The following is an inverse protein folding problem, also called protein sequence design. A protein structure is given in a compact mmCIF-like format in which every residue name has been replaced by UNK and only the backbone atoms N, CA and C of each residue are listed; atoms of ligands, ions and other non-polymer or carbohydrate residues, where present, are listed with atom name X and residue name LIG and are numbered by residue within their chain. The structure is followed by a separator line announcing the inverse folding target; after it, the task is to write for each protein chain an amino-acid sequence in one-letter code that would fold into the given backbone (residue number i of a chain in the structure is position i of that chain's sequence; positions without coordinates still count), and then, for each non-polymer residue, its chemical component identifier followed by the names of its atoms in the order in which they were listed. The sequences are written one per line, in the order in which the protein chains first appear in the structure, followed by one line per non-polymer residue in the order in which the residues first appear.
data_IF_818577122569
#
_entry.id   IF_818577122569
#
_cell.length_a   1.000
_cell.length_b   1.000
_cell.length_c   1.000
_cell.angle_alpha   90.00
_cell.angle_beta   90.00
_cell.angle_gamma   90.00
#
_symmetry.space_group_name_H-M   'P 1'
#
loop_
_entity.id
_entity.type
_entity.pdbx_description
1 polymer ?
#
# COMPACT_ATOMS: atom_id res chain seq x y z
N UNK A 1 2.02 -10.07 -5.49
CA UNK A 1 1.29 -11.17 -5.81
C UNK A 1 0.75 -11.48 -3.94
N UNK A 2 -0.36 -11.12 -3.71
CA UNK A 2 -0.89 -10.80 -2.46
C UNK A 2 -2.48 -12.12 -2.58
N UNK A 3 -2.30 -13.28 -1.81
CA UNK A 3 -2.90 -14.38 -2.30
C UNK A 3 -4.14 -14.41 -1.38
N UNK A 4 -5.64 -14.98 -1.54
CA UNK A 4 -6.77 -15.37 -1.33
C UNK A 4 -7.41 -16.37 -1.81
N UNK A 5 -7.88 -17.84 -1.19
CA UNK A 5 -7.83 -19.15 -1.71
C UNK A 5 -9.65 -19.54 -1.73
N UNK A 6 -10.13 -19.86 -2.72
CA UNK A 6 -11.01 -21.18 -2.50
C UNK A 6 -10.34 -22.53 -3.40
N UNK A 7 -10.75 -23.19 -2.77
CA UNK A 7 -10.81 -25.02 -3.54
C UNK A 7 -12.35 -25.81 -3.80
N UNK A 8 -12.48 -26.27 -4.83
CA UNK A 8 -13.32 -27.60 -4.73
C UNK A 8 -13.57 -28.80 -4.39
N UNK A 9 -14.85 -28.95 -3.96
CA UNK A 9 -15.05 -30.22 -3.32
C UNK A 9 -15.46 -31.38 -4.75
N UNK A 10 -15.03 -33.00 -4.84
CA UNK A 10 -15.57 -33.75 -5.60
C UNK A 10 -15.13 -34.99 -4.78
N UNK A 11 -15.68 -36.17 -4.28
CA UNK A 11 -17.10 -36.20 -5.20
C UNK A 11 -17.34 -37.81 -3.94
N UNK A 12 -18.63 -37.63 -3.47
CA UNK A 12 -19.78 -38.80 -3.83
C UNK A 12 -19.64 -39.46 -2.81
N UNK A 13 -20.00 -40.43 -1.30
CA UNK A 13 -20.80 -41.16 -1.30
C UNK A 13 -22.74 -40.72 -0.86
N UNK A 14 -23.20 -41.70 -1.48
CA UNK A 14 -24.72 -41.63 -1.92
C UNK A 14 -25.07 -42.77 -0.38
N UNK A 15 -26.37 -42.12 0.37
CA UNK A 15 -27.53 -42.83 0.33
C UNK A 15 -28.67 -42.69 1.41
N UNK A 16 -30.09 -41.96 1.09
CA UNK A 16 -31.02 -42.02 1.64
C UNK A 16 -31.38 -42.04 2.87
N UNK A 17 -32.76 -40.48 2.42
CA UNK A 17 -33.61 -41.48 3.47
C UNK A 17 -34.88 -39.67 4.79
N UNK A 18 -35.44 -39.48 3.98
CA UNK A 18 -36.99 -39.20 4.36
C UNK A 18 -37.15 -37.93 5.68
N UNK A 19 -38.00 -36.96 5.03
CA UNK A 19 -39.57 -36.15 5.18
C UNK A 19 -39.54 -35.92 6.73
N UNK A 20 -39.92 -35.30 7.24
CA UNK A 20 -41.14 -34.22 7.75
C UNK A 20 -41.20 -32.97 8.65
N UNK A 21 -42.19 -32.12 7.96
CA UNK A 21 -42.92 -30.91 8.55
C UNK A 21 -42.93 -30.45 9.88
N UNK A 22 -42.56 -29.39 10.03
CA UNK A 22 -44.04 -29.09 10.45
C UNK A 22 -43.65 -26.98 11.15
N UNK A 23 -44.67 -26.67 9.79
CA UNK A 23 -44.99 -24.59 10.04
C UNK A 23 -45.55 -24.74 11.49
N UNK A 24 -45.82 -23.30 11.90
CA UNK A 24 -46.57 -22.48 12.74
C UNK A 24 -46.08 -21.58 13.58
N UNK A 25 -46.62 -20.15 13.19
CA UNK A 25 -47.31 -18.93 13.87
C UNK A 25 -46.38 -18.11 14.40
N UNK A 26 -46.69 -17.16 13.80
CA UNK A 26 -46.99 -15.48 14.50
C UNK A 26 -48.13 -14.78 15.24
N UNK A 27 -48.01 -14.82 16.66
CA UNK A 27 -48.86 -13.53 17.10
C UNK A 27 -48.46 -12.92 18.62
N UNK A 28 -48.72 -11.42 18.24
CA UNK A 28 -48.79 -10.84 19.77
C UNK A 28 -47.99 -9.32 19.35
N UNK A 29 -48.08 -8.83 18.46
CA UNK A 29 -48.26 -6.98 19.03
C UNK A 29 -48.58 -6.52 19.73
N UNK A 30 -48.44 -5.53 20.61
CA UNK A 30 -49.26 -4.27 20.89
C UNK A 30 -47.96 -3.97 22.49
N UNK A 31 -47.11 -3.18 22.01
CA UNK A 31 -47.32 -1.44 22.09
C UNK A 31 -47.06 -0.59 23.46
N UNK A 32 -45.89 -0.78 23.90
CA UNK A 32 -45.83 1.26 24.65
C UNK A 32 -44.75 1.74 24.49
N UNK A 33 -44.63 2.85 24.10
CA UNK A 33 -43.55 3.75 23.74
C UNK A 33 -42.61 4.30 24.31
N UNK A 34 -41.36 4.52 24.10
CA UNK A 34 -40.32 5.28 25.25
C UNK A 34 -39.03 5.60 24.59
N UNK A 35 -39.14 6.95 23.75
CA UNK A 35 -37.94 7.12 23.25
C UNK A 35 -36.81 6.70 23.40
N UNK A 36 -35.93 6.31 22.10
CA UNK A 36 -34.71 5.06 22.16
C UNK A 36 -34.26 5.19 21.04
N UNK A 37 -33.10 5.97 20.26
CA UNK A 37 -31.96 5.57 19.56
C UNK A 37 -32.11 4.89 18.13
N UNK A 38 -31.72 6.04 16.93
CA UNK A 38 -32.11 5.46 16.00
C UNK A 38 -30.82 4.64 15.60
N UNK A 39 -30.81 3.32 15.23
CA UNK A 39 -29.48 2.67 15.08
C UNK A 39 -29.09 2.56 13.93
N UNK A 40 -28.06 3.47 13.55
CA UNK A 40 -27.07 3.53 12.27
C UNK A 40 -26.96 2.30 11.76
N UNK A 41 -27.57 1.38 12.48
CA UNK A 41 -27.37 -0.51 11.43
C UNK A 41 -28.65 -0.37 10.25
N UNK A 42 -29.11 0.54 10.10
CA UNK A 42 -30.39 -0.01 9.30
C UNK A 42 -30.53 1.26 8.02
N UNK A 43 -29.43 2.25 8.38
CA UNK A 43 -29.16 3.05 6.95
C UNK A 43 -28.29 2.42 5.89
N UNK A 44 -27.22 1.12 6.70
CA UNK A 44 -26.37 0.51 5.69
C UNK A 44 -26.78 -0.37 4.99
N UNK A 45 -28.51 -0.45 4.75
CA UNK A 45 -29.21 -1.28 3.89
C UNK A 45 -29.47 -0.97 2.63
N UNK A 46 -28.70 -0.09 2.15
CA UNK A 46 -29.35 0.39 0.56
C UNK A 46 -29.19 -0.83 -0.34
N UNK A 47 -30.00 -1.05 -1.34
CA UNK A 47 -29.59 -2.19 -2.50
C UNK A 47 -28.26 -2.08 -3.11
N UNK A 48 -27.81 -0.90 -2.91
CA UNK A 48 -26.22 -0.56 -3.90
C UNK A 48 -25.14 -1.24 -3.57
N UNK A 49 -25.25 -1.86 -1.99
CA UNK A 49 -23.70 -2.66 -1.56
C UNK A 49 -24.32 -4.68 -1.74
N UNK A 50 -25.40 -4.66 -2.23
CA UNK A 50 -25.73 -6.14 -2.76
C UNK A 50 -24.91 -6.61 -4.23
N UNK A 51 -23.98 -7.70 -3.73
CA UNK A 51 -23.18 -8.46 -4.22
C UNK A 51 -22.82 -8.28 -5.98
N UNK A 52 -21.97 -7.23 -6.02
CA UNK A 52 -20.91 -7.92 -7.32
C UNK A 52 -20.53 -9.91 -7.53
N UNK A 53 -21.79 -10.17 -7.16
CA UNK A 53 -21.61 -11.64 -7.92
C UNK A 53 -20.85 -11.78 -9.16
N UNK A 54 -19.82 -12.54 -8.67
CA UNK A 54 -19.04 -13.18 -9.46
C UNK A 54 -19.70 -13.68 -10.60
N UNK A 55 -19.50 -12.87 -11.71
CA UNK A 55 -19.64 -13.53 -12.94
C UNK A 55 -18.50 -14.05 -13.28
N UNK A 56 -18.90 -15.79 -13.38
CA UNK A 56 -17.77 -16.69 -13.61
C UNK A 56 -18.25 -17.35 -14.64
N UNK A 57 -17.74 -16.92 -16.03
CA UNK A 57 -17.77 -18.08 -16.91
C UNK A 57 -18.05 -19.73 -16.19
N UNK A 58 -19.02 -20.40 -17.06
CA UNK A 58 -19.73 -21.71 -16.13
C UNK A 58 -17.98 -23.12 -17.01
N UNK A 59 -18.04 -23.46 -16.41
CA UNK A 59 -16.86 -24.96 -16.51
C UNK A 59 -15.57 -24.52 -16.72
N UNK A 60 -14.59 -24.66 -16.26
CA UNK A 60 -13.01 -24.66 -16.44
C UNK A 60 -13.14 -26.15 -15.79
N UNK A 61 -13.28 -27.05 -16.39
CA UNK A 61 -12.63 -28.47 -15.83
C UNK A 61 -11.26 -28.16 -14.81
N UNK A 62 -10.91 -29.08 -13.88
CA UNK A 62 -9.81 -28.34 -13.28
C UNK A 62 -8.10 -28.56 -13.97
N UNK A 63 -7.81 -27.48 -14.09
CA UNK A 63 -6.65 -27.21 -14.60
C UNK A 63 -5.42 -26.85 -13.70
N UNK A 64 -4.77 -28.17 -13.48
CA UNK A 64 -3.57 -28.30 -13.24
C UNK A 64 -2.79 -26.95 -13.68
N UNK A 65 -2.68 -25.77 -13.00
CA UNK A 65 -1.41 -24.66 -13.17
C UNK A 65 -0.26 -25.42 -13.91
N UNK A 66 0.51 -24.67 -14.98
CA UNK A 66 1.87 -25.06 -15.36
C UNK A 66 2.60 -24.83 -14.51
N UNK A 67 2.67 -24.08 -13.40
CA UNK A 67 3.55 -24.21 -11.86
C UNK A 67 2.66 -24.21 -10.73
N UNK A 68 3.27 -24.99 -9.94
CA UNK A 68 2.21 -25.25 -8.65
C UNK A 68 3.42 -24.92 -7.84
N UNK A 69 3.34 -24.38 -6.32
CA UNK A 69 4.10 -23.79 -5.23
C UNK A 69 3.36 -24.72 -4.16
N UNK A 70 4.10 -25.20 -3.56
CA UNK A 70 3.28 -25.73 -2.35
C UNK A 70 3.99 -25.23 -0.93
N UNK A 71 3.62 -24.80 0.06
CA UNK A 71 4.14 -24.59 1.22
C UNK A 71 3.80 -25.45 2.11
N UNK A 72 5.02 -25.83 2.93
CA UNK A 72 4.77 -27.32 3.60
C UNK A 72 4.32 -26.92 4.82
N UNK A 73 3.64 -26.22 5.56
CA UNK A 73 3.19 -26.18 6.46
C UNK A 73 1.81 -25.99 6.93
N UNK A 74 1.30 -26.58 7.86
CA UNK A 74 -0.28 -26.94 8.08
C UNK A 74 -1.33 -25.97 7.91
N UNK A 75 -2.94 -26.23 7.35
CA UNK A 75 -3.76 -25.29 7.34
C UNK A 75 -4.53 -25.34 9.10
N UNK A 76 -4.99 -23.74 9.23
CA UNK A 76 -5.69 -24.09 10.13
C UNK A 76 -6.47 -24.32 10.64
N UNK A 77 -7.16 -24.79 11.57
CA UNK A 77 -8.08 -26.46 11.49
C UNK A 77 -9.72 -25.28 12.20
N UNK A 78 -9.31 -24.05 11.93
CA UNK A 78 -10.04 -23.20 12.78
C UNK A 78 -10.90 -22.18 11.88
N UNK A 79 -10.66 -22.44 10.62
CA UNK A 79 -11.61 -21.64 9.73
C UNK A 79 -12.85 -22.65 9.09
N UNK A 80 -13.77 -21.57 9.54
CA UNK A 80 -15.20 -21.78 8.58
C UNK A 80 -15.07 -22.93 7.13
N UNK A 81 -15.97 -23.39 6.73
CA UNK A 81 -15.90 -23.76 5.58
C UNK A 81 -16.10 -23.58 4.68
N UNK A 82 -16.59 -21.85 4.79
CA UNK A 82 -16.86 -21.44 3.91
C UNK A 82 -16.18 -19.85 3.75
N UNK A 83 -15.11 -19.88 4.63
CA UNK A 83 -14.04 -18.97 4.53
C UNK A 83 -12.68 -19.35 3.70
N UNK A 84 -11.54 -18.30 3.59
CA UNK A 84 -10.49 -18.54 3.14
C UNK A 84 -9.66 -19.31 3.88
N UNK A 85 -8.78 -20.85 3.18
CA UNK A 85 -8.14 -21.36 4.42
C UNK A 85 -6.58 -20.31 4.98
N UNK A 86 -6.27 -20.26 5.97
CA UNK A 86 -5.08 -19.67 6.64
C UNK A 86 -4.46 -20.79 7.04
N UNK A 87 -2.89 -20.27 7.18
CA UNK A 87 -1.74 -21.17 7.44
C UNK A 87 -1.15 -20.17 8.53
N UNK A 88 -0.54 -20.45 9.42
CA UNK A 88 0.17 -20.01 10.48
C UNK A 88 1.64 -19.93 10.07
N UNK A 89 2.55 -19.41 10.35
CA UNK A 89 3.67 -19.48 10.77
C UNK A 89 4.30 -18.46 11.76
N UNK A 90 5.14 -19.24 12.22
CA UNK A 90 6.24 -18.98 13.32
C UNK A 90 7.50 -18.02 13.05
N UNK A 91 7.80 -17.32 14.10
CA UNK A 91 8.72 -16.09 13.55
C UNK A 91 9.80 -16.82 13.98
N UNK A 92 11.09 -17.00 13.05
CA UNK A 92 12.46 -17.44 13.06
C UNK A 92 12.25 -19.57 12.75
N UNK A 93 10.80 -19.98 12.19
CA UNK A 93 11.25 -21.04 11.69
C UNK A 93 10.79 -20.85 10.21
N UNK A 94 11.70 -22.14 9.59
CA UNK A 94 12.24 -21.90 8.51
C UNK A 94 10.70 -23.23 7.49
N UNK A 95 10.32 -22.40 6.72
CA UNK A 95 9.05 -23.37 6.01
C UNK A 95 9.29 -23.66 4.46
N UNK A 96 9.67 -24.68 4.42
CA UNK A 96 9.68 -25.88 2.62
C UNK A 96 8.82 -24.71 1.73
N UNK A 97 9.06 -24.40 0.88
CA UNK A 97 7.89 -24.28 -0.49
C UNK A 97 8.89 -24.80 -1.23
N UNK A 98 7.87 -25.56 -1.95
CA UNK A 98 8.44 -26.90 -3.16
C UNK A 98 8.09 -26.29 -4.38
N UNK A 99 8.86 -26.33 -5.26
CA UNK A 99 8.52 -25.37 -6.96
C UNK A 99 8.19 -26.67 -7.69
N UNK A 100 6.96 -26.47 -7.91
CA UNK A 100 6.62 -27.68 -9.24
C UNK A 100 6.31 -27.37 -10.25
N UNK A 101 6.62 -27.97 -11.50
CA UNK A 101 6.91 -27.93 -12.95
C UNK A 101 5.68 -28.84 -13.27
N UNK A 102 4.27 -28.58 -13.49
CA UNK A 102 2.99 -29.12 -13.90
C UNK A 102 2.87 -29.53 -15.77
N UNK A 103 3.90 -28.31 -16.32
CA UNK A 103 3.35 -28.31 -17.83
C UNK A 103 2.94 -29.83 -18.23
N UNK A 104 1.99 -29.57 -19.47
CA UNK A 104 1.95 -30.27 -20.05
C UNK A 104 2.74 -30.71 -21.31
N UNK A 105 3.12 -32.04 -21.77
CA UNK A 105 4.05 -32.56 -23.02
C UNK A 105 3.78 -31.36 -23.87
N UNK A 106 4.58 -30.05 -24.41
CA UNK A 106 4.26 -29.11 -25.21
C UNK A 106 3.60 -27.72 -25.69
N UNK A 107 3.13 -27.56 -23.77
CA UNK A 107 3.37 -26.08 -23.28
C UNK A 107 4.28 -25.47 -23.16
N UNK A 108 4.66 -24.16 -23.38
CA UNK A 108 4.95 -22.96 -22.92
C UNK A 108 6.75 -23.63 -23.30
N UNK A 109 7.06 -24.13 -24.54
CA UNK A 109 8.40 -24.81 -24.99
C UNK A 109 9.10 -23.60 -24.96
N UNK A 110 9.06 -22.88 -25.10
CA UNK A 110 10.55 -21.57 -24.89
C UNK A 110 10.57 -21.56 -23.22
N UNK A 111 10.18 -21.80 -22.26
CA UNK A 111 10.54 -21.91 -21.05
C UNK A 111 11.61 -23.43 -20.59
N UNK A 112 11.39 -24.35 -21.66
CA UNK A 112 12.33 -25.99 -21.45
C UNK A 112 13.81 -25.65 -21.59
N UNK A 113 14.80 -25.87 -20.50
CA UNK A 113 16.37 -25.80 -20.61
C UNK A 113 16.43 -24.08 -20.24
N UNK A 114 15.45 -23.25 -19.96
CA UNK A 114 15.86 -22.18 -19.39
C UNK A 114 15.42 -22.24 -17.92
N UNK A 115 16.49 -21.16 -16.93
CA UNK A 115 16.11 -20.65 -15.64
C UNK A 115 14.88 -19.96 -15.83
N UNK A 116 14.17 -20.22 -14.76
CA UNK A 116 13.00 -19.69 -13.87
C UNK A 116 13.34 -18.11 -12.58
N UNK A 117 13.25 -17.05 -13.40
CA UNK A 117 12.65 -16.31 -12.04
C UNK A 117 12.21 -16.41 -11.16
N UNK A 118 11.84 -16.26 -9.56
CA UNK A 118 10.86 -16.39 -8.95
C UNK A 118 11.11 -15.21 -7.82
N UNK A 119 9.71 -14.59 -7.37
CA UNK A 119 9.88 -13.37 -6.71
C UNK A 119 8.94 -13.94 -5.44
N UNK A 120 9.27 -13.92 -4.68
CA UNK A 120 8.73 -14.29 -2.74
C UNK A 120 8.32 -12.97 -2.54
N UNK A 121 7.44 -12.72 -2.30
CA UNK A 121 6.69 -11.64 -1.36
C UNK A 121 5.79 -11.76 -0.22
N UNK A 122 6.24 -11.07 1.17
CA UNK A 122 5.31 -10.78 1.89
C UNK A 122 4.52 -9.66 1.82
N UNK A 123 3.00 -9.83 2.07
CA UNK A 123 2.42 -8.39 1.40
C UNK A 123 0.97 -8.47 2.49
N UNK A 124 0.61 -7.35 2.37
CA UNK A 124 -1.06 -7.29 2.81
C UNK A 124 -1.98 -8.09 2.40
N UNK A 125 -2.86 -8.81 3.03
CA UNK A 125 -4.05 -9.52 2.01
C UNK A 125 -5.54 -8.49 2.08
N UNK A 126 -5.73 -7.61 3.43
CA UNK A 126 -6.57 -6.78 3.29
C UNK A 126 -6.01 -5.10 2.26
N UNK A 127 -7.01 -5.60 0.90
CA UNK A 127 -6.83 -3.58 0.38
C UNK A 127 -6.74 -2.73 0.89
N UNK A 128 -7.15 -2.54 2.12
CA UNK A 128 -7.14 -1.09 2.49
C UNK A 128 -5.77 -0.93 2.76
N UNK A 129 -5.31 -2.06 3.82
CA UNK A 129 -3.70 -1.84 4.49
C UNK A 129 -3.23 -1.97 2.74
N UNK A 130 -3.15 -2.67 1.79
CA UNK A 130 -2.33 -2.40 0.50
C UNK A 130 -1.91 -1.23 0.48
N UNK A 131 -2.65 -0.32 0.16
CA UNK A 131 -2.48 1.30 0.01
C UNK A 131 -1.96 2.08 1.08
N UNK A 132 -1.16 1.62 2.08
CA UNK A 132 -0.22 1.79 3.64
C UNK A 132 0.58 1.24 3.37
N UNK A 133 0.94 -0.07 2.27
CA UNK A 133 1.70 -1.18 2.82
C UNK A 133 3.26 -0.72 3.01
N UNK A 134 3.58 0.83 1.94
CA UNK A 134 5.25 0.98 1.73
C UNK A 134 5.08 1.87 3.45
N UNK A 135 3.87 2.88 3.79
CA UNK A 135 4.46 3.06 5.39
C UNK A 135 4.08 1.93 6.46
N UNK A 136 3.58 1.22 6.56
CA UNK A 136 3.79 0.43 7.38
C UNK A 136 4.94 -0.83 7.20
N UNK A 137 5.75 -1.12 6.14
CA UNK A 137 6.98 -1.46 6.22
C UNK A 137 8.17 -0.72 6.69
N UNK A 138 7.89 0.81 6.14
CA UNK A 138 8.72 1.59 6.66
C UNK A 138 8.88 1.54 8.29
N UNK A 139 7.74 1.80 8.76
CA UNK A 139 7.16 1.52 10.42
C UNK A 139 8.23 0.58 10.76
N UNK A 140 8.00 -0.74 10.14
CA UNK A 140 8.42 -2.08 10.61
C UNK A 140 9.75 -1.75 10.70
N UNK A 141 10.26 -1.12 9.50
CA UNK A 141 11.93 -1.05 9.37
C UNK A 141 12.87 -0.32 10.46
N UNK A 142 12.04 0.81 11.04
CA UNK A 142 12.72 1.81 12.03
C UNK A 142 12.49 1.25 13.45
N UNK A 143 11.42 0.12 13.67
CA UNK A 143 11.40 -0.28 15.17
C UNK A 143 12.48 -1.87 15.27
N UNK A 144 13.05 -2.39 13.80
CA UNK A 144 13.90 -3.38 13.42
C UNK A 144 14.72 -2.99 12.80
N UNK A 145 15.75 -2.11 12.76
CA UNK A 145 16.72 -1.58 12.26
C UNK A 145 17.84 -2.59 11.67
N UNK A 146 17.93 -3.15 10.19
CA UNK A 146 19.01 -4.43 10.26
C UNK A 146 17.92 -5.65 9.31
N UNK A 147 16.70 -6.01 10.53
CA UNK A 147 16.01 -7.11 10.05
C UNK A 147 15.49 -6.67 8.63
N UNK A 148 15.63 -8.05 8.42
CA UNK A 148 14.31 -8.21 7.50
C UNK A 148 12.53 -9.03 7.43
N UNK A 149 11.75 -8.99 6.82
CA UNK A 149 10.26 -9.19 7.05
C UNK A 149 10.37 -11.01 6.67
N UNK A 150 10.91 -10.94 5.39
CA UNK A 150 11.11 -12.72 4.67
C UNK A 150 12.67 -12.48 4.29
N UNK A 151 13.17 -13.65 4.54
CA UNK A 151 14.62 -14.05 4.56
C UNK A 151 14.51 -15.75 3.84
N UNK A 152 15.72 -15.98 3.39
CA UNK A 152 16.02 -17.19 2.53
C UNK A 152 16.78 -18.43 3.36
N UNK A 153 16.63 -18.96 4.29
CA UNK A 153 16.95 -20.10 4.39
C UNK A 153 18.05 -20.78 3.41
N UNK A 154 19.19 -20.32 3.04
CA UNK A 154 20.06 -20.52 1.86
C UNK A 154 20.16 -22.34 2.54
N UNK A 155 21.48 -22.14 3.26
CA UNK A 155 21.67 -23.73 3.61
C UNK A 155 20.41 -24.77 3.48
N UNK A 156 19.57 -24.60 3.97
CA UNK A 156 18.43 -25.85 3.84
C UNK A 156 17.49 -25.63 2.43
N UNK A 157 18.10 -24.57 1.48
CA UNK A 157 17.19 -24.82 -0.06
C UNK A 157 17.98 -25.35 -0.77
N UNK A 158 17.63 -25.87 -2.06
CA UNK A 158 18.00 -27.03 -2.70
C UNK A 158 17.33 -26.66 -4.29
N UNK A 159 18.02 -26.59 -5.07
CA UNK A 159 18.08 -26.15 -6.17
C UNK A 159 17.57 -24.74 -7.29
N UNK A 160 17.76 -24.22 -5.71
CA UNK A 160 17.87 -22.36 -5.85
C UNK A 160 19.27 -21.88 -6.26
N UNK A 161 19.17 -21.13 -7.65
CA UNK A 161 20.68 -20.45 -7.78
C UNK A 161 20.25 -18.61 -7.97
N UNK A 162 21.54 -18.17 -7.57
CA UNK A 162 21.53 -16.65 -7.28
C UNK A 162 20.20 -16.04 -6.43
N UNK A 163 20.18 -16.58 -5.19
CA UNK A 163 19.55 -16.01 -4.12
C UNK A 163 19.60 -14.43 -4.08
N UNK A 164 18.96 -13.72 -4.24
CA UNK A 164 18.60 -12.09 -3.88
C UNK A 164 17.72 -11.88 -3.25
N UNK A 165 18.26 -10.88 -2.14
CA UNK A 165 17.85 -10.28 -0.81
C UNK A 165 17.79 -8.83 -0.49
N UNK A 166 17.20 -7.83 -1.65
CA UNK A 166 17.88 -6.72 -1.83
C UNK A 166 17.37 -5.89 -0.24
N UNK A 167 18.21 -5.00 0.26
CA UNK A 167 18.49 -4.63 1.68
C UNK A 167 17.25 -3.54 1.23
N UNK A 168 16.84 -3.03 0.76
CA UNK A 168 15.94 -2.05 0.32
C UNK A 168 14.42 -2.61 0.14
N UNK A 169 14.28 -3.66 0.00
CA UNK A 169 12.98 -4.50 -0.25
C UNK A 169 12.99 -5.97 1.32
N UNK A 170 12.95 -5.07 2.23
CA UNK A 170 12.50 -6.29 3.33
C UNK A 170 11.47 -7.23 3.21
N UNK A 171 10.51 -7.14 2.31
CA UNK A 171 9.69 -8.51 2.72
C UNK A 171 9.42 -9.43 1.41
N UNK A 172 10.62 -8.99 0.57
CA UNK A 172 10.81 -9.80 -0.96
C UNK A 172 12.37 -10.54 -0.61
N UNK A 173 12.01 -11.52 -1.87
CA UNK A 173 13.41 -12.41 -2.32
C UNK A 173 13.30 -12.93 -3.11
N UNK A 174 13.95 -13.21 -4.17
CA UNK A 174 14.49 -13.50 -5.02
C UNK A 174 15.02 -14.25 -5.68
N UNK A 175 15.05 -15.65 -6.32
CA UNK A 175 15.91 -16.67 -7.51
C UNK A 175 15.64 -16.66 -8.16
N UNK A 176 16.84 -17.77 -8.92
CA UNK A 176 16.42 -18.34 -10.28
C UNK A 176 16.68 -19.95 -9.74
N UNK A 177 15.68 -20.87 -10.66
CA UNK A 177 15.45 -22.20 -10.75
C UNK A 177 14.99 -22.92 -11.95
N UNK A 178 15.59 -24.10 -12.12
CA UNK A 178 15.72 -24.90 -12.97
C UNK A 178 14.33 -25.57 -13.07
N UNK A 179 13.11 -25.62 -13.77
CA UNK A 179 11.88 -26.47 -13.93
C UNK A 179 12.12 -27.84 -14.00
N UNK A 180 13.30 -28.02 -14.56
CA UNK A 180 13.59 -29.54 -14.47
C UNK A 180 13.73 -30.54 -13.79
N UNK A 181 14.13 -29.53 -12.35
CA UNK A 181 15.21 -30.42 -11.38
C UNK A 181 14.38 -30.00 -10.33
N UNK A 182 14.26 -31.03 -8.91
CA UNK A 182 13.56 -30.39 -8.12
C UNK A 182 14.41 -29.51 -7.30
N UNK A 183 13.29 -28.64 -7.37
CA UNK A 183 13.64 -27.59 -6.04
C UNK A 183 12.58 -27.18 -5.06
N UNK A 184 13.22 -26.76 -4.07
CA UNK A 184 12.62 -26.55 -2.89
C UNK A 184 13.38 -25.16 -2.13
N UNK A 185 13.02 -24.29 -1.99
CA UNK A 185 13.19 -22.55 -0.93
C UNK A 185 12.47 -22.76 0.38
N UNK A 186 13.53 -22.77 1.16
CA UNK A 186 13.20 -22.60 2.54
C UNK A 186 12.97 -21.00 2.79
N UNK A 187 11.66 -20.53 3.46
CA UNK A 187 11.85 -19.30 3.48
C UNK A 187 11.81 -19.09 5.51
N UNK A 188 11.86 -17.59 5.88
CA UNK A 188 12.05 -17.52 7.33
C UNK A 188 10.93 -16.01 7.19
N UNK A 189 10.09 -16.31 7.59
CA UNK A 189 9.03 -15.28 7.98
C UNK A 189 9.60 -14.88 9.77
N UNK A 190 9.57 -13.30 9.86
CA UNK A 190 9.59 -12.73 11.08
C UNK A 190 8.41 -12.24 11.56
N UNK A 191 7.49 -13.31 11.53
CA UNK A 191 6.07 -12.79 12.74
C UNK A 191 4.83 -13.61 13.31
N UNK A 192 4.38 -13.58 14.11
CA UNK A 192 3.53 -14.86 14.67
C UNK A 192 3.84 -15.91 15.04
N UNK A 193 4.65 -15.70 16.68
CA UNK A 193 4.88 -17.65 17.22
C UNK A 193 3.97 -18.45 17.89
N UNK A 194 2.53 -17.67 17.99
CA UNK A 194 1.58 -18.13 19.22
C UNK A 194 0.33 -19.03 19.05
N UNK A 195 -0.65 -18.52 17.95
CA UNK A 195 -1.49 -18.68 17.30
C UNK A 195 -2.11 -20.52 16.84
N UNK A 196 -1.32 -20.64 15.79
CA UNK A 196 -1.84 -22.41 15.32
C UNK A 196 -1.92 -23.17 16.99
N UNK A 197 -0.82 -23.46 17.61
CA UNK A 197 -0.90 -24.56 18.20
C UNK A 197 -2.13 -24.17 19.58
N UNK A 198 -2.33 -23.01 19.82
CA UNK A 198 -3.65 -22.55 20.45
C UNK A 198 -4.98 -22.59 20.05
N UNK A 199 -4.89 -22.86 18.36
CA UNK A 199 -6.43 -23.06 17.41
C UNK A 199 -6.64 -24.70 17.92
N UNK A 200 -5.25 -25.10 17.38
CA UNK A 200 -5.62 -26.81 17.37
C UNK A 200 -6.04 -27.67 18.42
N UNK A 201 -5.70 -26.84 19.70
CA UNK A 201 -6.19 -27.29 21.33
C UNK A 201 -7.33 -26.87 21.40
N UNK A 202 -8.02 -25.71 20.82
CA UNK A 202 -9.41 -25.18 20.99
C UNK A 202 -10.13 -25.99 20.42
N UNK A 203 -9.78 -26.42 19.14
CA UNK A 203 -10.93 -27.47 18.17
C UNK A 203 -10.51 -29.01 18.67
N UNK A 204 -9.58 -29.27 19.35
CA UNK A 204 -9.75 -30.76 19.77
C UNK A 204 -10.83 -30.94 20.78
N UNK A 205 -11.20 -29.70 21.85
CA UNK A 205 -11.63 -29.44 23.17
C UNK A 205 -13.55 -29.34 22.58
N UNK A 206 -13.66 -29.23 21.36
CA UNK A 206 -14.82 -28.56 20.76
C UNK A 206 -15.63 -30.08 20.55
N UNK A 207 -16.91 -29.91 20.61
CA UNK A 207 -17.64 -31.05 20.38
C UNK A 207 -17.70 -31.79 18.57
N UNK A 208 -17.91 -32.70 18.65
CA UNK A 208 -18.15 -33.28 17.44
C UNK A 208 -19.01 -32.29 16.05
N UNK A 209 -20.43 -32.16 16.23
CA UNK A 209 -20.93 -31.70 15.73
C UNK A 209 -20.57 -29.76 15.11
N UNK A 210 -19.79 -29.48 16.41
CA UNK A 210 -19.62 -28.48 15.93
C UNK A 210 -18.14 -28.04 15.08
N UNK A 211 -17.56 -29.03 15.03
CA UNK A 211 -16.08 -29.16 14.39
C UNK A 211 -16.09 -29.64 13.19
N UNK A 212 -18.12 -29.50 12.58
CA UNK A 212 -18.24 -29.81 11.22
C UNK A 212 -18.55 -28.67 10.57
N UNK A 213 -18.61 -27.59 11.47
CA UNK A 213 -18.47 -26.21 11.06
C UNK A 213 -17.17 -25.81 10.10
N UNK A 214 -16.52 -26.00 10.32
CA UNK A 214 -14.91 -26.02 10.06
C UNK A 214 -14.32 -26.77 9.11
N UNK A 215 -13.18 -26.33 8.51
CA UNK A 215 -12.44 -27.09 7.56
C UNK A 215 -11.25 -28.25 8.26
N UNK A 216 -10.89 -29.06 7.66
CA UNK A 216 -10.05 -29.96 7.91
C UNK A 216 -8.55 -29.49 8.21
N UNK A 217 -7.72 -29.71 8.89
CA UNK A 217 -6.42 -29.34 8.66
C UNK A 217 -5.64 -29.88 8.09
N UNK A 218 -4.74 -29.83 6.71
CA UNK A 218 -3.89 -30.51 6.37
C UNK A 218 -2.55 -30.23 6.50
N UNK A 219 -1.36 -31.02 5.96
CA UNK A 219 -0.11 -30.44 6.72
C UNK A 219 0.67 -30.15 5.39
N UNK A 220 -0.19 -29.65 4.43
CA UNK A 220 0.72 -28.44 3.13
C UNK A 220 -0.47 -27.52 2.91
N UNK A 221 0.16 -26.43 2.28
CA UNK A 221 -1.06 -25.17 1.88
C UNK A 221 -0.36 -25.01 0.37
N UNK A 222 -1.81 -25.18 -0.30
CA UNK A 222 -1.29 -25.20 -1.75
C UNK A 222 -1.19 -23.26 -2.16
N UNK A 223 -0.31 -22.70 -2.98
CA UNK A 223 -0.80 -21.92 -3.17
C UNK A 223 -1.20 -21.49 -4.37
N UNK A 224 -2.43 -21.38 -4.73
CA UNK A 224 -2.93 -20.79 -5.85
C UNK A 224 -3.13 -19.70 -6.60
N UNK A 225 -3.36 -19.71 -7.84
CA UNK A 225 -3.57 -18.14 -8.14
C UNK A 225 -4.24 -17.44 -7.58
N UNK A 226 -3.90 -15.59 -7.73
CA UNK A 226 -5.05 -14.79 -7.45
C UNK A 226 -5.06 -14.03 -8.30
N UNK A 227 -6.00 -13.02 -8.36
CA UNK A 227 -6.63 -12.27 -9.49
C UNK A 227 -4.88 -10.73 -10.20
N UNK A 228 -5.00 -11.18 -10.85
CA UNK A 228 -3.68 -9.74 -11.64
C UNK A 228 -4.10 -8.55 -10.62
N UNK A 229 -3.02 -8.29 -10.10
CA UNK A 229 -2.28 -6.99 -9.48
C UNK A 229 -2.89 -6.46 -10.61
N UNK A 230 -3.58 -4.90 -10.72
CA UNK A 230 -3.04 -4.35 -11.88
C UNK A 230 -1.81 -3.71 -12.02
N UNK A 231 -1.45 -4.34 -13.19
CA UNK A 231 0.05 -4.02 -13.84
C UNK A 231 -0.14 -2.22 -13.72
N UNK A 232 0.15 -1.44 -12.71
CA UNK A 232 -0.46 -0.01 -13.30
C UNK A 232 -0.43 0.65 -14.54
N UNK A 233 -1.81 -0.25 -15.04
CA UNK A 233 -2.21 0.85 -15.85
C UNK A 233 -2.92 2.18 -15.21
N UNK A 234 -2.73 3.16 -15.03
CA UNK A 234 -3.85 4.36 -14.19
C UNK A 234 -5.10 4.40 -15.05
N UNK A 235 -6.18 3.81 -14.80
CA UNK A 235 -7.59 3.93 -15.41
C UNK A 235 -8.08 4.14 -14.27
N UNK A 236 -7.94 5.90 -14.42
CA UNK A 236 -8.72 6.75 -13.01
C UNK A 236 -10.10 7.01 -13.78
N UNK A 237 -11.47 5.48 -12.75
CA UNK A 237 -12.74 6.21 -12.81
C UNK A 237 -13.36 5.96 -12.21
N UNK A 238 -13.29 7.14 -10.59
CA UNK A 238 -14.50 6.92 -9.84
C UNK A 238 -14.27 8.55 -9.08
N UNK A 239 -15.83 9.34 -9.08
CA UNK A 239 -14.88 10.88 -8.96
C UNK A 239 -15.41 10.78 -6.97
N UNK A 240 -14.15 11.75 -6.29
CA UNK A 240 -14.20 11.36 -4.90
C UNK A 240 -15.02 13.02 -4.61
N UNK A 241 -16.27 13.42 -3.68
CA UNK A 241 -17.19 14.61 -3.24
C UNK A 241 -15.67 15.68 -2.98
N UNK A 242 -16.01 16.67 -3.49
CA UNK A 242 -15.22 18.07 -2.70
C UNK A 242 -15.78 18.04 -1.72
N UNK A 243 -14.85 18.05 -0.94
CA UNK A 243 -15.15 19.13 0.27
C UNK A 243 -14.22 20.36 0.10
N UNK A 244 -15.22 21.66 0.19
CA UNK A 244 -14.53 22.94 0.23
C UNK A 244 -14.61 23.15 1.82
N UNK A 245 -13.22 23.44 1.90
CA UNK A 245 -13.01 24.49 3.33
C UNK A 245 -12.04 25.62 3.25
N UNK A 246 -12.38 26.72 3.07
CA UNK A 246 -11.90 27.65 2.76
C UNK A 246 -10.72 28.17 3.95
N UNK A 247 -8.97 28.58 3.54
CA UNK A 247 -8.65 29.33 4.35
C UNK A 247 -8.44 29.72 5.70
N UNK A 248 -7.87 28.68 6.42
CA UNK A 248 -6.89 29.67 7.16
C UNK A 248 -5.11 29.00 7.73
N UNK A 249 -4.30 29.97 7.46
CA UNK A 249 -2.83 29.52 6.97
C UNK A 249 -2.21 29.48 8.58
N UNK A 250 -2.82 27.82 9.23
CA UNK A 250 -2.17 27.92 10.74
C UNK A 250 -1.23 26.67 10.08
N UNK A 251 0.28 26.50 10.86
CA UNK A 251 0.80 25.58 10.33
C UNK A 251 0.37 24.37 10.57
N UNK A 252 0.41 23.58 9.76
CA UNK A 252 -0.10 22.29 10.06
C UNK A 252 0.73 21.06 11.47
N UNK A 253 1.70 22.01 11.82
CA UNK A 253 2.84 21.25 12.96
C UNK A 253 2.87 22.16 14.19
N UNK A 254 2.68 21.75 15.46
CA UNK A 254 2.72 22.50 16.40
C UNK A 254 4.33 22.95 16.22
N UNK A 255 4.49 24.13 16.88
CA UNK A 255 5.74 24.99 16.67
C UNK A 255 6.37 24.86 18.07
N UNK A 256 7.58 24.69 18.73
CA UNK A 256 7.99 25.10 20.29
C UNK A 256 7.38 26.50 20.21
N UNK A 257 7.50 27.12 20.00
CA UNK A 257 7.09 28.75 20.42
C UNK A 257 5.77 29.10 20.53
N UNK A 258 4.89 27.81 20.27
CA UNK A 258 3.47 28.09 20.43
C UNK A 258 2.86 27.92 21.76
N UNK A 259 1.98 28.97 21.68
CA UNK A 259 1.28 29.30 23.23
C UNK A 259 0.72 28.44 23.65
N UNK A 260 0.28 27.89 24.89
CA UNK A 260 -0.60 26.75 25.61
C UNK A 260 -1.81 26.94 24.78
N UNK A 261 -2.40 28.29 24.59
CA UNK A 261 -3.81 28.58 23.84
C UNK A 261 -4.09 27.82 21.89
N UNK A 262 -2.81 28.12 21.52
CA UNK A 262 -2.22 27.48 20.12
C UNK A 262 -2.01 25.74 20.48
N UNK A 263 -1.74 25.47 21.49
CA UNK A 263 -1.32 23.78 21.69
C UNK A 263 -2.47 23.58 21.99
N UNK A 264 -3.63 24.41 22.63
CA UNK A 264 -4.57 23.32 22.74
C UNK A 264 -5.84 23.38 21.69
N UNK A 265 -5.49 24.35 20.48
CA UNK A 265 -6.68 25.01 19.87
C UNK A 265 -5.54 23.38 18.71
N UNK A 266 -4.27 23.23 18.34
CA UNK A 266 -4.04 22.41 17.91
C UNK A 266 -4.59 20.70 17.71
N UNK A 267 -5.32 20.40 19.67
CA UNK A 267 -4.72 19.54 20.09
C UNK A 267 -6.71 19.32 19.50
N UNK A 268 -6.91 20.04 19.51
CA UNK A 268 -8.85 20.02 19.03
C UNK A 268 -8.73 19.59 17.44
N UNK A 269 -8.20 20.36 16.40
CA UNK A 269 -7.94 20.19 15.36
C UNK A 269 -7.06 18.56 14.89
N UNK A 270 -6.66 17.97 15.45
CA UNK A 270 -5.93 17.18 15.35
C UNK A 270 -7.07 15.80 16.23
N UNK A 271 -8.34 16.45 17.06
CA UNK A 271 -9.35 15.36 17.12
C UNK A 271 -8.95 14.85 18.71
N UNK A 272 -7.97 15.65 19.27
CA UNK A 272 -7.63 15.26 20.63
C UNK A 272 -7.78 15.92 21.57
N UNK A 273 -9.38 16.46 21.51
CA UNK A 273 -10.32 17.43 22.20
C UNK A 273 -10.64 16.70 23.37
N UNK A 274 -10.77 15.44 23.52
CA UNK A 274 -10.81 15.00 25.06
C UNK A 274 -9.60 15.17 26.22
N UNK A 275 -8.52 15.69 25.86
CA UNK A 275 -7.65 15.40 26.56
C UNK A 275 -6.83 16.86 26.78
N UNK A 276 -7.71 17.62 26.27
CA UNK A 276 -7.46 19.37 26.14
C UNK A 276 -7.24 19.64 27.89
N UNK A 277 -8.23 18.91 28.41
CA UNK A 277 -7.92 19.61 29.97
C UNK A 277 -6.91 19.17 30.43
N UNK A 278 -6.29 18.03 29.86
CA UNK A 278 -5.29 17.23 30.91
C UNK A 278 -3.37 18.04 30.75
N UNK A 279 -3.71 18.74 28.84
CA UNK A 279 -2.42 19.50 29.08
C UNK A 279 -3.34 21.07 28.67
N UNK A 280 -3.89 21.55 29.71
CA UNK A 280 -4.35 23.19 29.54
C UNK A 280 -2.91 24.52 29.73
N UNK A 281 -1.90 23.69 30.12
CA UNK A 281 -1.14 24.46 31.17
C UNK A 281 -0.07 24.51 30.06
N UNK A 282 0.59 23.49 28.93
CA UNK A 282 1.36 23.09 28.18
C UNK A 282 1.52 23.98 27.01
N UNK A 283 2.53 24.72 26.94
CA UNK A 283 2.91 25.41 25.64
C UNK A 283 3.55 24.26 24.59
N UNK A 284 3.74 25.20 23.57
CA UNK A 284 4.30 24.42 22.20
C UNK A 284 5.54 23.19 22.62
N UNK A 285 6.44 23.92 23.20
CA UNK A 285 8.08 23.44 23.88
C UNK A 285 7.65 22.51 24.88
N UNK A 286 6.51 22.45 25.49
CA UNK A 286 6.13 21.23 26.39
C UNK A 286 5.18 20.30 25.92
N UNK A 287 4.80 20.55 25.06
CA UNK A 287 3.98 18.97 24.31
C UNK A 287 5.11 18.86 23.51
N UNK A 288 5.46 19.12 22.88
CA UNK A 288 7.11 18.40 22.22
C UNK A 288 8.04 18.08 23.07
N UNK A 289 8.40 18.17 24.57
CA UNK A 289 9.05 17.55 25.04
C UNK A 289 9.03 16.27 25.79
N UNK A 290 7.44 15.93 25.88
CA UNK A 290 7.16 14.95 26.23
C UNK A 290 7.75 13.38 25.53
N UNK A 291 8.53 12.78 26.25
CA UNK A 291 8.32 11.05 25.69
C UNK A 291 7.65 10.23 25.12
N UNK A 292 7.48 9.54 24.03
CA UNK A 292 6.46 8.27 24.29
C UNK A 292 5.87 7.61 25.26
N UNK A 293 6.41 7.41 26.97
CA UNK A 293 6.35 7.06 27.30
C UNK A 293 5.24 8.24 28.58
N UNK A 294 5.68 9.08 28.39
CA UNK A 294 4.68 10.13 29.37
C UNK A 294 3.37 10.16 28.33
N UNK A 295 2.78 10.43 27.19
CA UNK A 295 2.01 10.35 26.47
C UNK A 295 1.51 9.01 26.70
N UNK A 296 1.75 8.50 26.35
CA UNK A 296 1.24 6.96 26.86
C UNK A 296 0.54 6.70 28.17
N UNK A 297 1.11 7.25 29.26
CA UNK A 297 0.93 7.18 30.44
C UNK A 297 -0.51 8.16 30.77
N UNK A 298 -0.16 9.32 29.84
CA UNK A 298 -1.26 10.25 30.08
C UNK A 298 -2.77 10.04 29.38
N UNK A 299 -2.34 9.64 28.08
CA UNK A 299 -3.41 9.31 27.02
C UNK A 299 -4.29 8.39 27.16
N UNK A 300 -3.39 7.20 27.80
CA UNK A 300 -3.65 5.60 27.13
C UNK A 300 -2.63 5.14 26.37
N UNK A 301 -2.68 3.77 25.94
CA UNK A 301 -2.08 3.25 25.01
C UNK A 301 -1.97 3.53 23.18
N UNK A 302 -3.38 3.40 23.53
CA UNK A 302 -3.47 4.11 21.69
C UNK A 302 -3.89 5.33 21.50
N UNK A 303 -4.21 5.85 22.38
CA UNK A 303 -4.10 7.52 21.83
C UNK A 303 -2.83 8.71 22.49
N UNK A 304 -2.05 7.74 23.22
CA UNK A 304 -0.75 8.40 23.40
C UNK A 304 0.14 7.72 22.32
N UNK A 305 -0.10 7.00 22.05
CA UNK A 305 0.82 6.52 20.50
C UNK A 305 0.57 7.51 19.49
N UNK A 306 -1.06 8.19 18.73
CA UNK A 306 -1.69 8.81 17.98
C UNK A 306 -1.03 10.37 18.31
N UNK A 307 -1.27 10.68 19.87
CA UNK A 307 -1.18 12.16 20.07
C UNK A 307 0.46 12.13 19.63
N UNK A 308 1.73 11.38 20.36
CA UNK A 308 3.17 11.47 20.37
C UNK A 308 3.30 11.59 18.98
N UNK A 309 3.32 10.82 17.83
CA UNK A 309 3.26 10.69 16.65
C UNK A 309 3.06 12.01 15.86
N UNK A 310 1.67 12.68 16.42
CA UNK A 310 1.12 13.45 16.01
C UNK A 310 2.18 14.64 16.06
N UNK A 311 2.44 14.64 17.19
CA UNK A 311 3.50 15.57 18.40
C UNK A 311 4.87 15.81 17.73
N UNK A 312 5.76 14.67 16.97
CA UNK A 312 7.07 14.26 16.77
C UNK A 312 6.83 14.97 15.30
N UNK A 313 5.61 15.00 14.44
CA UNK A 313 5.28 15.72 13.30
C UNK A 313 6.34 14.54 12.35
N UNK A 314 5.97 13.55 11.76
CA UNK A 314 6.41 13.04 11.36
C UNK A 314 6.54 13.69 9.52
N UNK A 315 7.91 14.16 9.34
CA UNK A 315 8.66 14.58 8.33
C UNK A 315 8.28 13.42 7.15
N UNK A 316 6.41 14.26 6.36
CA UNK A 316 6.26 13.63 5.23
C UNK A 316 7.16 13.84 4.07
N UNK A 317 7.64 12.85 4.16
CA UNK A 317 8.80 12.53 2.92
C UNK A 317 7.47 13.10 1.62
N UNK A 318 8.57 14.32 0.84
CA UNK A 318 8.50 14.95 -0.18
C UNK A 318 7.98 13.04 -0.89
N UNK A 319 6.56 13.41 -1.87
CA UNK A 319 5.60 12.35 -2.78
C UNK A 319 5.99 11.89 -4.19
N UNK A 320 6.84 13.21 -4.28
CA UNK A 320 7.62 13.53 -5.37
C UNK A 320 8.87 14.69 -5.46
N UNK A 321 10.17 14.35 -5.97
CA UNK A 321 11.09 15.03 -6.16
C UNK A 321 11.80 15.46 -7.87
N UNK A 322 11.29 16.58 -7.65
CA UNK A 322 11.52 17.47 -9.39
C UNK A 322 12.79 18.22 -9.03
N UNK A 323 14.02 17.89 -9.76
CA UNK A 323 15.39 18.34 -10.22
C UNK A 323 15.05 19.25 -11.15
N UNK A 324 15.17 20.57 -11.00
CA UNK A 324 14.83 22.03 -11.80
C UNK A 324 15.77 22.35 -12.47
N UNK A 325 16.45 23.33 -13.54
CA UNK A 325 17.62 24.19 -13.66
C UNK A 325 17.19 25.12 -14.44
N UNK A 326 17.55 26.22 -14.36
CA UNK A 326 17.17 27.16 -15.81
C UNK A 326 18.33 27.54 -16.65
N UNK A 327 17.87 27.33 -17.90
CA UNK A 327 18.54 27.44 -18.86
C UNK A 327 19.14 29.43 -18.93
N UNK A 328 20.72 28.82 -19.16
CA UNK A 328 21.14 30.78 -19.00
C UNK A 328 20.89 30.87 -20.42
N UNK A 329 21.05 32.52 -20.23
CA UNK A 329 20.70 33.36 -21.39
C UNK A 329 21.90 32.69 -22.71
N UNK A 330 23.29 33.10 -21.89
CA UNK A 330 24.37 32.54 -22.76
C UNK A 330 24.27 31.06 -23.65
N UNK A 331 23.98 29.97 -23.29
CA UNK A 331 23.82 29.40 -24.19
C UNK A 331 23.06 29.48 -24.89
N UNK A 332 21.63 29.94 -25.04
CA UNK A 332 20.66 30.30 -26.13
C UNK A 332 21.93 31.16 -27.13
N UNK A 333 22.43 31.82 -27.07
CA UNK A 333 23.05 32.74 -27.87
C UNK A 333 24.34 31.86 -28.86
N UNK A 334 24.78 30.86 -27.81
CA UNK A 334 25.75 29.94 -28.67
C UNK A 334 25.34 28.52 -29.37
N UNK A 335 24.02 28.41 -29.28
CA UNK A 335 23.57 27.28 -29.96
C UNK A 335 23.32 27.82 -31.76
N UNK A 336 23.35 28.92 -31.46
CA UNK A 336 22.65 30.05 -32.93
C UNK A 336 23.64 29.58 -33.47
N UNK A 337 25.08 29.54 -33.59
CA UNK A 337 26.40 29.82 -33.72
C UNK A 337 26.86 29.15 -34.31
N UNK A 338 26.60 27.40 -33.73
CA UNK A 338 27.88 26.31 -34.15
C UNK A 338 27.08 25.63 -35.17
N UNK A 339 27.54 25.70 -36.48
CA UNK A 339 26.40 24.49 -37.47
C UNK A 339 27.84 23.90 -37.89
N UNK A 340 28.63 24.26 -37.21
CA UNK A 340 30.31 23.83 -37.75
C UNK A 340 30.83 23.28 -36.50
N UNK A 341 31.47 22.01 -36.34
CA UNK A 341 32.91 21.68 -35.71
C UNK A 341 32.96 21.94 -34.24
N UNK A 342 33.10 20.92 -33.63
CA UNK A 342 33.93 20.01 -32.23
C UNK A 342 33.93 21.45 -31.47
N UNK A 343 33.47 21.80 -30.46
CA UNK A 343 33.79 22.26 -29.04
C UNK A 343 32.87 21.52 -28.02
N UNK A 344 32.90 20.52 -27.74
CA UNK A 344 31.77 20.87 -26.43
C UNK A 344 31.97 21.72 -25.41
N UNK A 345 31.53 22.60 -25.49
CA UNK A 345 30.68 23.78 -24.34
C UNK A 345 30.33 23.01 -23.55
N UNK A 346 31.62 22.80 -22.11
CA UNK A 346 30.71 21.95 -21.00
C UNK A 346 29.77 22.82 -20.36
N UNK A 347 28.63 23.14 -20.64
CA UNK A 347 27.65 24.21 -20.09
C UNK A 347 26.84 23.36 -18.85
N UNK A 348 27.60 23.90 -18.00
CA UNK A 348 27.39 23.16 -16.10
C UNK A 348 25.85 23.39 -16.23
N UNK A 349 24.99 22.85 -16.07
CA UNK A 349 23.58 22.96 -15.37
C UNK A 349 23.34 22.89 -13.91
N UNK A 350 23.35 23.77 -13.22
CA UNK A 350 22.89 23.78 -11.80
C UNK A 350 21.68 23.09 -11.68
N UNK A 351 21.04 22.14 -11.00
CA UNK A 351 19.80 21.78 -10.70
C UNK A 351 19.65 21.89 -9.43
N UNK A 352 18.58 22.43 -9.01
CA UNK A 352 18.01 22.40 -7.72
C UNK A 352 16.58 21.18 -7.45
N UNK A 353 16.61 21.12 -5.93
CA UNK A 353 15.66 19.95 -5.72
C UNK A 353 14.34 20.79 -5.60
N UNK A 354 13.08 20.42 -5.48
CA UNK A 354 11.77 20.87 -5.78
C UNK A 354 11.12 19.60 -4.97
N UNK A 355 10.97 19.81 -3.82
CA UNK A 355 9.66 18.75 -3.11
C UNK A 355 8.39 18.74 -2.81
N UNK A 356 7.53 18.05 -3.86
CA UNK A 356 5.99 17.86 -3.61
C UNK A 356 5.89 17.56 -1.79
N UNK A 357 4.67 17.30 -1.65
CA UNK A 357 4.01 17.19 0.03
C UNK A 357 2.65 16.74 -1.15
N UNK A 358 2.01 17.81 -2.23
CA UNK A 358 0.87 17.84 -2.53
C UNK A 358 1.32 17.80 -3.89
N UNK A 359 0.92 16.65 -4.63
CA UNK A 359 1.03 16.41 -6.13
C UNK A 359 0.04 17.47 -6.94
N UNK A 360 -0.08 18.61 -7.42
CA UNK A 360 -0.26 20.13 -7.52
C UNK A 360 0.30 20.73 -8.18
N UNK A 361 -0.71 21.18 -9.52
CA UNK A 361 0.02 22.50 -10.15
C UNK A 361 0.17 23.65 -9.33
N UNK A 362 -0.26 24.02 -8.26
CA UNK A 362 -0.44 24.71 -7.31
C UNK A 362 1.28 25.07 -6.82
N UNK A 363 1.39 23.43 -5.72
CA UNK A 363 2.63 23.50 -4.77
C UNK A 363 3.65 23.77 -5.74
N UNK A 364 4.25 23.10 -6.96
CA UNK A 364 4.83 23.22 -7.68
C UNK A 364 5.20 24.46 -8.50
N UNK A 365 4.51 25.49 -8.68
CA UNK A 365 3.81 27.33 -9.15
C UNK A 365 4.32 27.77 -7.91
N UNK A 366 4.30 27.45 -6.61
CA UNK A 366 5.23 28.21 -5.57
C UNK A 366 6.07 27.74 -5.56
N UNK A 367 6.91 26.86 -5.46
CA UNK A 367 8.21 26.13 -5.19
C UNK A 367 9.15 26.75 -6.56
N UNK A 368 8.28 26.50 -7.65
CA UNK A 368 9.11 27.26 -8.47
C UNK A 368 9.52 28.39 -8.67
N UNK A 369 7.82 29.35 -8.15
CA UNK A 369 8.11 30.80 -7.68
C UNK A 369 8.89 31.16 -6.69
N UNK A 370 9.21 30.44 -5.46
CA UNK A 370 9.94 30.56 -4.48
C UNK A 370 11.56 30.38 -4.99
N UNK A 371 12.05 29.50 -5.44
CA UNK A 371 13.39 28.78 -6.20
C UNK A 371 13.73 30.17 -7.15
N UNK A 372 13.26 31.24 -8.23
CA UNK A 372 13.68 32.03 -8.46
C UNK A 372 13.11 33.54 -7.80
N UNK A 373 12.88 33.93 -6.38
CA UNK A 373 12.42 34.87 -5.95
C UNK A 373 11.50 35.90 -6.52
N UNK A 374 10.59 35.20 -7.39
CA UNK A 374 9.03 35.65 -8.14
C UNK A 374 7.80 35.70 -7.27
N UNK A 375 7.17 36.65 -7.77
CA UNK A 375 5.35 35.75 -6.84
C UNK A 375 5.00 34.72 -8.05
N UNK A 376 4.59 33.96 -7.28
CA UNK A 376 3.66 32.80 -7.80
C UNK A 376 2.53 33.54 -8.98
N UNK A 377 2.00 34.54 -8.67
CA UNK A 377 0.99 35.45 -9.74
C UNK A 377 1.44 35.71 -10.90
N UNK A 378 2.99 35.76 -10.78
CA UNK A 378 3.78 36.47 -11.97
C UNK A 378 3.84 34.94 -12.71
N UNK A 379 3.81 33.56 -12.29
CA UNK A 379 3.27 32.72 -13.32
C UNK A 379 2.12 32.56 -13.63
N UNK A 380 1.90 32.58 -14.95
CA UNK A 380 0.75 32.32 -15.20
C UNK A 380 -0.03 30.38 -15.56
N UNK A 381 0.96 30.28 -16.40
CA UNK A 381 0.58 28.90 -16.66
C UNK A 381 2.07 28.12 -16.58
N UNK A 382 2.18 26.33 -16.39
CA UNK A 382 3.20 25.94 -16.29
C UNK A 382 2.92 24.68 -17.48
N UNK A 383 3.83 24.84 -18.43
CA UNK A 383 3.37 23.84 -19.73
C UNK A 383 4.62 22.87 -19.51
N UNK A 384 4.46 21.56 -20.19
CA UNK A 384 5.54 20.67 -20.30
C UNK A 384 5.33 20.50 -21.85
N UNK A 385 6.83 20.30 -22.36
CA UNK A 385 7.36 20.06 -23.60
C UNK A 385 6.82 18.94 -24.02
N UNK A 386 6.67 18.63 -24.90
CA UNK A 386 5.94 17.28 -25.52
C UNK A 386 6.76 16.56 -26.58
N UNK A 387 6.77 15.90 -27.28
CA UNK A 387 7.22 14.76 -28.83
C UNK A 387 6.96 16.41 -29.35
N UNK A 388 8.09 16.54 -30.60
CA UNK A 388 7.87 17.73 -31.84
C UNK A 388 7.48 18.97 -31.01
N UNK A 389 7.69 19.82 -29.43
CA UNK A 389 7.97 20.83 -29.32
C UNK A 389 6.39 21.18 -28.80
N UNK A 390 5.45 20.42 -29.06
CA UNK A 390 4.06 21.22 -28.08
C UNK A 390 3.90 21.25 -26.83
N UNK A 391 3.43 22.21 -26.69
CA UNK A 391 3.63 22.65 -25.04
C UNK A 391 1.90 22.02 -24.38
N UNK A 392 2.18 21.63 -23.67
CA UNK A 392 1.30 20.55 -22.66
C UNK A 392 0.50 21.29 -21.54
N UNK A 393 -0.19 21.61 -21.15
CA UNK A 393 -0.41 22.26 -20.02
C UNK A 393 -0.41 21.07 -18.85
N UNK A 394 0.79 21.85 -17.53
CA UNK A 394 0.74 20.49 -16.50
C UNK A 394 -0.34 20.99 -15.56
N UNK A 395 -1.78 19.89 -15.52
CA UNK A 395 -1.97 19.63 -14.55
C UNK A 395 -2.40 18.56 -13.10
N UNK A 396 -2.68 19.11 -12.23
CA UNK A 396 -2.20 17.90 -10.94
C UNK A 396 -1.93 16.31 -11.43
N UNK A 397 -3.20 16.03 -12.50
CA UNK A 397 -2.85 14.79 -12.86
C UNK A 397 -1.46 13.98 -13.38
N UNK A 398 -1.26 15.16 -13.79
CA UNK A 398 -0.04 15.33 -15.01
C UNK A 398 1.00 15.23 -14.13
N UNK A 399 1.22 15.92 -13.33
CA UNK A 399 2.26 16.02 -11.55
C UNK A 399 2.13 14.40 -11.40
N UNK A 400 0.88 14.09 -10.89
CA UNK A 400 0.93 12.86 -9.96
C UNK A 400 1.34 11.62 -10.92
N UNK A 401 1.03 11.69 -12.52
CA UNK A 401 2.11 10.62 -13.26
C UNK A 401 3.61 11.35 -13.92
N UNK A 402 4.21 12.39 -13.17
CA UNK A 402 5.65 12.40 -13.26
C UNK A 402 6.28 11.37 -12.32
N UNK A 403 7.47 10.41 -13.30
CA UNK A 403 8.28 9.83 -12.41
C UNK A 403 9.16 10.51 -11.26
N UNK A 404 9.60 9.98 -10.54
CA UNK A 404 10.08 10.35 -9.16
C UNK A 404 11.55 10.73 -9.57
N UNK A 405 12.30 11.59 -9.13
CA UNK A 405 13.66 12.31 -9.78
C UNK A 405 13.61 13.14 -11.05
N UNK A 406 12.39 13.31 -11.67
CA UNK A 406 12.48 13.98 -12.75
C UNK A 406 13.00 15.28 -13.39
N UNK A 407 14.22 15.13 -14.60
CA UNK A 407 14.91 16.08 -14.31
C UNK A 407 14.13 17.24 -15.30
N UNK A 408 13.76 18.61 -15.44
CA UNK A 408 13.25 19.58 -16.26
C UNK A 408 14.26 20.77 -16.62
N UNK A 409 14.48 21.18 -17.59
CA UNK A 409 15.21 22.42 -18.26
C UNK A 409 14.38 23.36 -17.91
N UNK A 410 14.10 24.60 -17.18
CA UNK A 410 12.86 25.60 -17.17
C UNK A 410 13.63 26.89 -18.26
N UNK A 411 12.42 26.83 -19.14
CA UNK A 411 12.51 27.96 -20.23
C UNK A 411 11.07 29.12 -19.47
N UNK A 412 11.56 30.23 -20.43
CA UNK A 412 9.68 31.14 -19.90
C UNK A 412 9.82 31.50 -21.25
N UNK A 413 8.13 32.44 -21.29
CA UNK A 413 7.69 32.65 -22.07
C UNK A 413 6.33 33.49 -21.98
N UNK A 414 6.66 34.47 -22.22
CA UNK A 414 6.01 36.24 -21.91
C UNK A 414 4.31 36.02 -21.89
N UNK A 415 3.83 35.82 -21.19
CA UNK A 415 2.32 35.63 -21.35
C UNK A 415 1.37 36.82 -22.42
N UNK A 416 0.38 37.28 -23.34
CA UNK A 416 -0.16 37.92 -23.92
C UNK A 416 -0.77 38.63 -23.34
N UNK A 417 -1.22 38.62 -21.90
CA UNK A 417 -2.34 39.13 -21.52
C UNK A 417 -1.86 39.99 -20.28
N UNK A 418 -0.96 39.67 -19.73
CA UNK A 418 -0.35 40.18 -18.02
C UNK A 418 1.05 40.33 -18.36
N UNK A 419 1.73 41.12 -17.20
CA UNK A 419 3.30 41.14 -17.28
C UNK A 419 3.45 39.98 -16.54
N UNK A 420 3.00 38.61 -16.39
CA UNK A 420 3.40 37.54 -16.20
C UNK A 420 4.47 36.60 -17.23
N UNK A 421 4.36 35.41 -17.06
CA UNK A 421 5.59 34.72 -17.43
C UNK A 421 5.10 33.35 -17.59
N UNK A 422 4.58 32.17 -18.47
CA UNK A 422 4.92 30.67 -18.94
C UNK A 422 6.07 30.41 -18.08
N UNK A 423 6.13 29.16 -17.76
CA UNK A 423 7.14 28.39 -17.31
C UNK A 423 7.17 27.02 -18.30
N UNK A 424 8.04 26.76 -18.90
CA UNK A 424 8.13 25.68 -19.66
C UNK A 424 9.31 24.41 -19.39
N UNK A 425 8.98 23.51 -19.28
CA UNK A 425 9.72 22.36 -18.14
C UNK A 425 9.97 21.65 -19.63
N UNK A 426 10.84 21.70 -19.66
CA UNK A 426 11.49 20.71 -21.00
C UNK A 426 12.24 18.90 -20.56
#
# INVERSE_FOLDING_TARGET
MAWALKLPLTDEVIESGLVQDFDASLSGIGQELGAGAYSMSDVLALPIFKQEESNLPPDSENKILPFQYVLCAATSPAIKLHDETLTYLNQGQSYEIRMLDNRKMGELPEITGKMVKSIIRVVFHDRRLQYTEHQQLEGWRWNRPGDRILDLDIPMSVGMVDPRANPTQLNTVEFLWDPSKRTSVFIQPKGADRKQKTDREKMEKRAPQEKEKYQPSYETTILTECSPWPEVTYVNNSPSPGFNSSHNSFPVNLLPTATPQDAQQWLHRNRFSPFCRLFTNFSGADLLKLTREDVIQICGPADGIRLFNALKGRVVRPRLTVYVCQESQQAREQQQKHENGDTASNTFFVYHAIYLEDLTAVELTEKIAQLFNISPRQISQIFKQGPTGIHVLVSDEMIQNFQDEVCFVLDTMKAETNDGYHIILK
#
